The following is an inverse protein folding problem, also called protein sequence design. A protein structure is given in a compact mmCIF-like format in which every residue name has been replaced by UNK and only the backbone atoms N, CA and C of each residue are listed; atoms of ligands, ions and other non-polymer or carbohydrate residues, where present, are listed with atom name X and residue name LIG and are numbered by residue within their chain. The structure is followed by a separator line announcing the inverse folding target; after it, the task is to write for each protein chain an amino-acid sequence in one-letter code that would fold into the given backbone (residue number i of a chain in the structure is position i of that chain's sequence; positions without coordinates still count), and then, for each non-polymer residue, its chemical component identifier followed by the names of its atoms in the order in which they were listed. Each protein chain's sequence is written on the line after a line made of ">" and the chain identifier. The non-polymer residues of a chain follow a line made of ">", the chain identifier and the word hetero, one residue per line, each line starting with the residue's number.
data_IF_897610640747
#
_entry.id   IF_897610640747
#
_cell.length_a   1.000
_cell.length_b   1.000
_cell.length_c   1.000
_cell.angle_alpha   90.00
_cell.angle_beta   90.00
_cell.angle_gamma   90.00
#
_symmetry.space_group_name_H-M   'P 1'
#
loop_
_entity.id
_entity.type
_entity.pdbx_description
1 polymer ?
#
# COMPACT_ATOMS: atom_id res chain seq x y z
N UNK A 1 30.29 53.29 17.12
CA UNK A 1 30.75 52.48 18.24
C UNK A 1 29.49 51.40 19.15
N UNK A 2 29.39 50.95 19.53
CA UNK A 2 28.10 49.81 20.37
C UNK A 2 28.66 50.13 21.36
N UNK A 3 27.93 50.64 22.71
CA UNK A 3 28.17 51.28 23.71
C UNK A 3 28.96 49.47 24.45
N UNK A 4 29.33 49.71 25.64
CA UNK A 4 29.77 48.31 26.28
C UNK A 4 30.87 47.62 24.91
N UNK A 5 32.12 47.11 25.13
CA UNK A 5 33.28 46.47 24.98
C UNK A 5 33.01 45.06 24.29
N UNK A 6 32.08 45.42 23.07
CA UNK A 6 31.42 44.75 21.98
C UNK A 6 31.92 45.17 20.20
N UNK A 7 32.53 44.22 19.76
CA UNK A 7 32.29 44.11 18.72
C UNK A 7 31.49 43.50 17.14
N UNK A 8 31.37 43.77 16.60
CA UNK A 8 30.32 43.07 14.98
C UNK A 8 30.61 43.40 13.82
N UNK A 9 31.19 42.18 13.29
CA UNK A 9 32.08 42.45 12.16
C UNK A 9 31.21 41.26 10.85
N UNK A 10 30.76 41.81 9.74
CA UNK A 10 29.94 40.79 8.83
C UNK A 10 30.63 40.28 8.25
N UNK A 11 30.96 39.10 8.07
CA UNK A 11 31.90 38.05 7.25
C UNK A 11 30.55 37.25 6.07
N UNK A 12 31.56 36.84 5.11
CA UNK A 12 30.76 36.20 4.25
C UNK A 12 30.33 34.92 4.57
N UNK A 13 28.75 34.48 4.33
CA UNK A 13 28.68 32.89 4.97
C UNK A 13 29.50 31.71 3.56
N UNK A 14 29.69 32.40 3.22
CA UNK A 14 30.70 31.50 1.91
C UNK A 14 31.95 31.26 2.67
N UNK A 15 32.81 32.34 3.65
CA UNK A 15 33.99 31.76 4.00
C UNK A 15 34.00 31.20 5.27
N UNK A 16 32.56 31.42 5.78
CA UNK A 16 32.56 30.35 6.83
C UNK A 16 31.98 29.23 6.62
N UNK A 17 31.61 28.75 5.46
CA UNK A 17 31.17 27.61 4.96
C UNK A 17 32.69 26.80 4.64
N UNK A 18 33.67 27.60 4.38
CA UNK A 18 34.63 26.82 3.60
C UNK A 18 35.71 26.50 4.91
N UNK A 19 36.20 27.36 5.74
CA UNK A 19 36.64 27.41 7.36
C UNK A 19 36.12 26.96 8.44
N UNK A 20 36.28 26.04 8.84
CA UNK A 20 35.29 25.89 10.11
C UNK A 20 35.81 26.36 11.38
N UNK A 21 36.95 27.01 11.16
CA UNK A 21 38.10 27.59 12.49
C UNK A 21 38.94 28.67 11.90
N UNK A 22 39.14 30.08 12.83
CA UNK A 22 39.66 31.36 12.99
C UNK A 22 40.07 31.79 14.03
N UNK A 23 40.88 32.53 14.11
CA UNK A 23 42.01 33.14 14.87
C UNK A 23 41.19 34.88 15.10
N UNK A 24 40.39 35.47 16.21
CA UNK A 24 40.41 36.38 16.21
C UNK A 24 41.47 36.95 17.21
N UNK A 25 41.66 38.21 17.19
CA UNK A 25 42.70 38.95 17.90
C UNK A 25 42.65 40.17 17.62
N UNK A 26 42.14 40.83 18.99
CA UNK A 26 42.96 42.17 19.52
C UNK A 26 43.94 42.99 19.51
N UNK A 27 44.54 44.15 18.97
CA UNK A 27 45.75 44.86 19.31
C UNK A 27 45.21 45.99 19.66
N UNK A 28 46.63 46.72 20.11
CA UNK A 28 46.23 48.43 20.15
C UNK A 28 47.21 48.74 21.43
N UNK A 29 47.21 49.83 21.81
CA UNK A 29 47.82 50.51 23.07
C UNK A 29 46.82 51.06 24.35
N UNK A 30 47.47 51.01 25.40
CA UNK A 30 46.95 51.78 26.44
C UNK A 30 47.47 53.20 26.33
N UNK A 31 46.75 54.15 27.19
CA UNK A 31 47.11 55.32 27.23
C UNK A 31 48.41 56.06 27.50
N UNK A 32 49.26 55.19 28.20
CA UNK A 32 50.48 55.45 27.97
C UNK A 32 51.63 55.36 26.91
N UNK A 33 51.17 54.58 26.00
CA UNK A 33 51.67 54.18 24.72
C UNK A 33 51.96 52.74 24.74
N UNK A 34 52.07 51.71 26.19
CA UNK A 34 52.38 50.55 25.80
C UNK A 34 51.38 49.61 24.94
N UNK A 35 51.70 48.63 24.33
CA UNK A 35 51.47 47.98 23.44
C UNK A 35 51.05 46.73 23.66
N UNK A 36 49.38 45.88 23.62
CA UNK A 36 48.77 44.45 23.88
C UNK A 36 48.64 44.20 22.39
N UNK A 37 48.20 42.46 23.14
CA UNK A 37 47.68 41.75 21.95
C UNK A 37 46.82 40.64 22.86
N UNK A 38 45.94 39.99 22.53
CA UNK A 38 45.15 39.11 22.40
C UNK A 38 44.47 38.11 21.88
N UNK A 39 44.58 36.69 21.41
CA UNK A 39 43.92 36.11 20.54
C UNK A 39 43.01 35.01 21.16
N UNK A 40 42.40 34.54 20.33
CA UNK A 40 41.48 33.61 20.62
C UNK A 40 40.95 33.12 19.44
N UNK A 41 40.50 31.51 19.11
CA UNK A 41 40.15 30.78 18.27
C UNK A 41 38.96 29.96 18.04
N UNK A 42 38.13 30.61 17.37
CA UNK A 42 36.79 29.95 17.33
C UNK A 42 36.30 29.13 16.09
N UNK A 43 35.59 28.06 16.35
CA UNK A 43 35.25 26.93 15.44
C UNK A 43 34.11 26.88 15.79
N UNK A 44 33.40 26.10 14.36
CA UNK A 44 32.24 25.68 13.88
C UNK A 44 32.38 24.84 13.14
N UNK A 45 31.02 24.15 13.01
CA UNK A 45 30.13 23.11 12.00
C UNK A 45 29.64 24.03 10.71
N UNK A 46 29.54 22.97 9.75
CA UNK A 46 28.32 23.19 8.20
C UNK A 46 27.94 21.96 7.89
N UNK A 47 26.43 22.49 7.93
CA UNK A 47 26.16 21.66 7.26
C UNK A 47 25.17 22.48 6.54
N UNK A 48 24.87 21.99 5.34
CA UNK A 48 24.53 22.84 4.21
C UNK A 48 23.22 22.22 2.66
N UNK A 49 23.30 20.79 3.11
CA UNK A 49 22.44 19.63 2.46
C UNK A 49 22.12 18.95 3.34
N UNK A 50 20.64 18.54 2.88
CA UNK A 50 19.36 17.60 3.18
C UNK A 50 19.09 17.05 2.28
N UNK A 51 18.92 15.46 2.37
CA UNK A 51 18.58 14.23 1.30
C UNK A 51 17.87 13.23 2.51
N UNK A 52 16.67 12.83 1.77
CA UNK A 52 15.98 11.65 2.11
C UNK A 52 15.06 10.59 0.99
N UNK A 53 14.82 9.56 1.39
CA UNK A 53 14.23 8.64 0.70
C UNK A 53 13.22 8.38 0.85
N UNK A 54 11.98 7.72 -0.12
CA UNK A 54 11.16 7.17 0.32
C UNK A 54 10.78 6.23 -0.65
N UNK A 55 10.13 5.31 0.24
CA UNK A 55 9.49 3.85 -0.57
C UNK A 55 7.35 3.91 -0.41
N UNK A 56 7.03 3.17 -1.12
CA UNK A 56 5.71 2.78 -0.60
C UNK A 56 5.50 1.14 -1.21
N UNK A 57 4.70 0.56 -0.12
CA UNK A 57 4.87 -0.74 -0.16
C UNK A 57 3.44 -1.63 -1.21
N UNK A 58 3.48 -2.40 -1.54
CA UNK A 58 2.42 -3.01 -2.37
C UNK A 58 1.23 -3.00 -1.70
N UNK A 59 0.38 -1.85 -2.89
CA UNK A 59 -1.02 -1.50 -2.61
C UNK A 59 -2.11 -2.96 -2.44
N UNK A 60 -2.15 -3.00 -1.13
CA UNK A 60 -2.55 -4.40 -0.48
C UNK A 60 -1.36 -5.42 -0.41
N UNK A 61 -2.16 -6.40 0.15
CA UNK A 61 -1.26 -8.03 0.27
C UNK A 61 -0.67 -8.27 -1.18
N UNK A 62 -0.72 -8.03 -2.13
CA UNK A 62 -0.99 -8.81 -3.55
C UNK A 62 -0.97 -7.77 -4.59
N UNK A 63 -0.63 -6.52 -4.11
CA UNK A 63 -0.53 -5.54 -5.13
C UNK A 63 -1.23 -5.36 -6.40
N UNK A 64 -2.70 -5.47 -5.64
CA UNK A 64 -3.91 -5.90 -6.71
C UNK A 64 -5.04 -5.22 -6.18
N UNK A 65 -6.34 -4.73 -6.78
CA UNK A 65 -6.87 -3.72 -5.67
C UNK A 65 -8.24 -4.93 -6.27
N UNK A 66 -8.83 -5.75 -5.35
CA UNK A 66 -9.78 -6.33 -6.06
C UNK A 66 -11.27 -5.68 -5.34
N UNK A 67 -12.75 -6.49 -5.86
CA UNK A 67 -14.09 -5.54 -5.77
C UNK A 67 -13.88 -5.16 -4.37
N UNK A 68 -13.79 -6.09 -3.59
CA UNK A 68 -14.12 -5.60 -1.95
C UNK A 68 -13.30 -4.32 -1.93
N UNK A 69 -11.75 -4.57 -2.12
CA UNK A 69 -10.97 -3.55 -1.59
C UNK A 69 -10.97 -2.37 -2.05
N UNK A 70 -11.55 -2.28 -3.09
CA UNK A 70 -12.17 -0.74 -4.28
C UNK A 70 -13.45 -0.33 -3.50
N UNK A 71 -14.05 -1.26 -2.74
CA UNK A 71 -15.25 -0.99 -1.56
C UNK A 71 -15.32 0.00 -0.18
N UNK A 72 -13.64 -0.23 -0.12
CA UNK A 72 -13.18 0.12 1.51
C UNK A 72 -12.41 0.71 1.36
N UNK A 73 -11.82 1.22 2.89
CA UNK A 73 -10.12 2.43 2.63
C UNK A 73 -9.17 1.85 2.56
N UNK A 74 -8.18 1.73 1.67
CA UNK A 74 -7.01 0.88 1.82
C UNK A 74 -6.25 1.80 2.56
N UNK A 75 -5.07 1.16 3.16
CA UNK A 75 -4.03 1.49 3.83
C UNK A 75 -3.14 1.70 2.63
N UNK A 76 -2.38 3.32 2.77
CA UNK A 76 -1.09 3.02 1.84
C UNK A 76 -0.23 3.23 2.28
N UNK A 77 1.06 2.34 2.79
CA UNK A 77 1.75 2.03 3.87
C UNK A 77 3.52 2.28 3.02
N UNK A 78 4.32 2.60 3.66
CA UNK A 78 5.57 2.83 2.92
C UNK A 78 6.87 2.75 4.39
N UNK A 79 8.11 3.17 3.76
CA UNK A 79 9.21 3.81 4.45
C UNK A 79 9.67 5.12 4.16
N UNK A 80 10.46 5.73 5.45
CA UNK A 80 11.41 6.80 4.76
C UNK A 80 12.63 6.67 5.11
N UNK A 81 13.98 7.14 4.64
CA UNK A 81 15.14 6.84 5.19
C UNK A 81 15.77 8.42 4.78
N UNK A 82 17.54 8.49 5.11
CA UNK A 82 18.15 10.16 4.86
C UNK A 82 17.90 10.54 6.43
N UNK A 83 17.04 12.10 6.49
CA UNK A 83 16.97 13.12 6.86
C UNK A 83 15.62 13.27 7.12
N UNK A 84 15.18 12.26 6.46
CA UNK A 84 13.29 11.99 6.58
C UNK A 84 13.41 11.39 8.44
N UNK A 85 12.75 12.07 9.27
CA UNK A 85 12.39 11.49 10.60
C UNK A 85 11.08 11.86 10.87
N UNK A 86 10.26 11.35 12.14
CA UNK A 86 9.36 11.21 12.40
C UNK A 86 8.81 12.36 12.64
N UNK A 87 7.30 12.64 12.42
CA UNK A 87 6.71 14.22 12.48
C UNK A 87 6.69 14.94 10.79
N UNK A 88 7.53 14.47 9.64
CA UNK A 88 7.83 14.78 8.20
C UNK A 88 6.72 14.21 7.57
N UNK A 89 6.37 15.37 6.63
CA UNK A 89 4.99 15.82 5.79
C UNK A 89 5.02 14.35 4.51
N UNK A 90 4.27 13.26 4.84
CA UNK A 90 4.13 12.50 3.13
C UNK A 90 2.61 13.13 2.80
N UNK A 91 3.16 12.88 1.44
CA UNK A 91 1.94 13.42 0.50
C UNK A 91 1.47 12.68 -0.54
N UNK A 92 0.72 12.19 -1.28
CA UNK A 92 0.50 12.26 -2.44
C UNK A 92 -0.87 12.28 -2.90
N UNK A 93 -1.07 12.26 -4.56
CA UNK A 93 -2.79 12.84 -4.98
C UNK A 93 -3.04 11.03 -5.75
N UNK A 94 -4.23 10.75 -5.50
CA UNK A 94 -4.78 9.56 -6.34
C UNK A 94 -6.40 9.93 -6.87
N UNK A 95 -6.29 9.53 -8.78
CA UNK A 95 -7.38 9.43 -9.01
C UNK A 95 -7.83 11.14 -8.46
N UNK A 96 -7.18 12.28 -8.50
CA UNK A 96 -6.95 13.57 -8.25
C UNK A 96 -7.53 14.10 -6.74
N UNK A 97 -7.54 13.11 -6.38
CA UNK A 97 -7.70 13.26 -4.86
C UNK A 97 -6.81 13.48 -3.72
N UNK A 98 -6.47 14.20 -2.77
CA UNK A 98 -4.96 14.64 -2.35
C UNK A 98 -4.87 13.86 -0.99
N UNK A 99 -4.02 13.18 -0.66
CA UNK A 99 -4.25 12.45 0.68
C UNK A 99 -2.33 12.69 1.67
N UNK A 100 -2.51 12.79 2.91
CA UNK A 100 -1.67 13.61 3.44
C UNK A 100 -1.00 12.75 4.71
N UNK A 101 -0.59 12.40 5.17
CA UNK A 101 0.11 12.16 6.65
C UNK A 101 1.43 12.12 6.81
N UNK A 102 1.57 12.19 8.59
CA UNK A 102 3.01 12.18 8.99
C UNK A 102 3.60 11.08 8.90
N UNK A 103 5.12 10.95 8.72
CA UNK A 103 5.92 9.91 9.20
C UNK A 103 5.71 9.34 10.52
N UNK A 104 5.69 8.11 11.10
CA UNK A 104 5.49 7.80 12.36
C UNK A 104 6.97 7.18 13.10
N UNK A 105 6.67 6.93 14.14
CA UNK A 105 8.42 6.20 14.35
C UNK A 105 8.34 5.15 14.11
N UNK A 106 9.52 4.64 13.82
CA UNK A 106 10.04 3.56 13.33
C UNK A 106 10.34 4.23 11.59
N UNK A 107 9.81 5.38 11.31
CA UNK A 107 10.12 5.91 9.52
C UNK A 107 9.28 5.33 8.94
N UNK A 108 8.42 4.97 9.20
CA UNK A 108 7.05 4.20 8.39
C UNK A 108 6.33 5.27 8.40
N UNK A 109 5.11 5.09 7.54
CA UNK A 109 3.91 5.96 7.45
C UNK A 109 2.42 4.88 6.60
N UNK A 110 1.99 5.36 7.26
CA UNK A 110 0.33 4.51 7.06
C UNK A 110 -0.74 5.85 6.44
N UNK A 111 -1.55 5.93 5.60
CA UNK A 111 -2.31 6.77 4.94
C UNK A 111 -3.55 6.03 4.43
N UNK A 112 -4.59 6.34 5.09
CA UNK A 112 -5.74 5.68 4.78
C UNK A 112 -6.45 6.53 3.42
N UNK A 113 -6.78 5.53 2.29
CA UNK A 113 -6.94 6.27 0.51
C UNK A 113 -8.11 5.41 0.37
N UNK A 114 -9.22 6.16 0.00
CA UNK A 114 -10.40 5.29 -0.66
C UNK A 114 -10.03 4.21 -1.57
N UNK A 115 -10.54 2.90 -1.60
CA UNK A 115 -10.46 2.13 -2.28
C UNK A 115 -10.71 2.23 -3.50
N UNK A 116 -11.74 2.74 -3.97
CA UNK A 116 -12.47 3.44 -5.08
C UNK A 116 -11.30 4.50 -5.97
N UNK A 117 -10.43 5.06 -5.19
CA UNK A 117 -9.50 6.02 -5.76
C UNK A 117 -8.32 5.17 -6.04
N UNK A 118 -7.92 4.38 -5.74
CA UNK A 118 -7.05 2.92 -6.22
C UNK A 118 -7.46 2.44 -7.47
N UNK A 119 -8.85 2.34 -7.13
CA UNK A 119 -9.58 1.62 -8.61
C UNK A 119 -9.40 2.17 -9.63
N UNK A 120 -9.20 3.50 -9.55
CA UNK A 120 -9.86 4.70 -10.69
C UNK A 120 -8.47 5.01 -11.39
N UNK A 121 -6.99 5.02 -10.34
CA UNK A 121 -5.73 5.51 -10.43
C UNK A 121 -4.72 4.17 -10.21
N UNK A 122 -4.03 4.03 -11.27
CA UNK A 122 -3.06 2.66 -10.24
C UNK A 122 -1.51 3.19 -10.49
N UNK A 123 -1.30 4.59 -10.46
CA UNK A 123 0.05 5.02 -10.68
C UNK A 123 0.01 6.39 -10.09
N UNK A 124 0.72 6.43 -8.80
CA UNK A 124 0.57 8.18 -8.27
C UNK A 124 2.26 8.04 -7.65
N UNK A 125 2.82 9.16 -7.66
CA UNK A 125 3.60 9.63 -7.33
C UNK A 125 3.77 9.90 -5.52
N UNK A 126 4.65 9.74 -4.12
CA UNK A 126 4.18 9.70 -2.93
C UNK A 126 5.62 10.78 -3.29
N UNK A 127 5.14 11.59 -1.86
CA UNK A 127 6.79 13.01 -1.73
C UNK A 127 6.86 12.72 -0.32
N UNK A 128 7.98 12.75 0.39
CA UNK A 128 7.90 12.70 1.78
C UNK A 128 8.75 14.48 1.51
N UNK A 129 8.55 15.28 2.38
CA UNK A 129 9.04 17.04 2.76
C UNK A 129 9.74 17.23 4.37
N UNK A 130 10.67 18.35 4.49
CA UNK A 130 11.27 18.33 5.81
C UNK A 130 12.39 19.15 5.86
N UNK A 131 12.96 18.97 7.07
CA UNK A 131 14.08 20.08 7.45
C UNK A 131 14.91 19.26 8.04
N UNK A 132 16.24 19.02 7.92
CA UNK A 132 17.26 19.06 8.69
C UNK A 132 17.33 19.09 9.97
N UNK A 133 18.18 18.61 10.90
CA UNK A 133 18.66 19.52 12.37
C UNK A 133 19.29 20.74 11.99
N UNK A 134 19.88 21.04 10.83
CA UNK A 134 20.42 22.31 10.61
C UNK A 134 19.98 23.27 10.08
N UNK A 135 18.74 23.10 9.66
CA UNK A 135 17.34 23.73 8.68
C UNK A 135 17.34 23.86 7.51
N UNK A 136 18.22 22.85 6.74
CA UNK A 136 18.41 22.28 5.64
C UNK A 136 16.49 21.79 5.08
N UNK A 137 16.10 22.09 3.82
CA UNK A 137 14.71 21.69 3.47
C UNK A 137 15.46 20.24 2.62
N UNK A 138 14.55 19.07 2.54
CA UNK A 138 14.44 18.13 1.64
C UNK A 138 13.79 17.92 0.70
N UNK A 139 13.52 17.15 -0.20
CA UNK A 139 12.09 16.88 -0.68
C UNK A 139 12.75 15.06 -1.39
N UNK A 140 11.73 14.64 -1.33
CA UNK A 140 11.92 13.07 -2.20
C UNK A 140 10.70 11.98 -3.03
N UNK A 141 10.60 11.94 -3.73
CA UNK A 141 9.42 11.51 -4.30
C UNK A 141 10.35 10.09 -4.88
N UNK A 142 9.00 9.03 -4.85
CA UNK A 142 9.02 7.82 -5.60
C UNK A 142 7.36 7.33 -6.03
N UNK A 143 7.07 7.07 -7.16
CA UNK A 143 6.37 6.44 -8.00
C UNK A 143 5.71 5.26 -7.48
N UNK A 144 4.54 4.87 -7.18
CA UNK A 144 3.91 3.57 -7.00
C UNK A 144 2.92 2.93 -7.69
N UNK A 145 2.61 2.13 -8.17
CA UNK A 145 2.12 1.49 -9.28
C UNK A 145 1.00 0.29 -8.67
N UNK A 146 0.43 -0.17 -8.92
CA UNK A 146 -0.57 -1.57 -8.78
C UNK A 146 -1.66 -1.85 -9.73
N UNK A 147 -1.92 -2.98 -9.87
CA UNK A 147 -3.27 -3.55 -10.81
C UNK A 147 -4.26 -3.25 -9.76
N UNK A 148 -5.54 -3.60 -10.91
CA UNK A 148 -7.07 -3.44 -10.85
C UNK A 148 -7.59 -4.81 -11.06
N UNK A 149 -8.30 -5.71 -10.51
CA UNK A 149 -8.99 -7.04 -10.93
C UNK A 149 -10.74 -6.89 -9.91
N UNK A 150 -11.86 -6.29 -10.54
CA UNK A 150 -12.93 -6.00 -10.02
C UNK A 150 -14.07 -7.01 -10.07
N UNK A 151 -13.63 -7.78 -11.23
CA UNK A 151 -14.14 -8.67 -11.56
C UNK A 151 -14.38 -10.33 -12.13
N UNK A 152 -15.30 -11.24 -11.38
CA UNK A 152 -15.08 -12.35 -11.73
C UNK A 152 -16.40 -13.28 -12.19
N UNK A 153 -16.21 -13.92 -13.48
CA UNK A 153 -17.43 -14.24 -13.86
C UNK A 153 -17.33 -16.19 -14.04
N UNK A 154 -18.35 -16.67 -14.59
CA UNK A 154 -18.43 -18.12 -14.15
C UNK A 154 -19.63 -18.47 -15.26
N UNK A 155 -19.35 -19.79 -15.83
CA UNK A 155 -20.53 -20.26 -16.75
C UNK A 155 -20.63 -22.44 -16.28
N UNK A 156 -21.82 -22.35 -16.43
CA UNK A 156 -22.33 -23.84 -16.08
C UNK A 156 -22.82 -24.48 -17.18
N UNK A 157 -22.91 -25.47 -17.14
CA UNK A 157 -23.60 -26.50 -17.90
C UNK A 157 -24.14 -27.56 -17.31
N UNK A 158 -24.92 -28.41 -17.28
CA UNK A 158 -26.09 -29.48 -16.85
C UNK A 158 -25.79 -30.29 -18.15
N UNK A 159 -25.41 -31.67 -18.42
CA UNK A 159 -25.83 -32.93 -19.40
C UNK A 159 -26.73 -33.41 -19.52
N UNK A 160 -27.03 -33.91 -20.32
CA UNK A 160 -29.05 -34.54 -20.24
C UNK A 160 -28.76 -35.49 -18.96
N UNK A 161 -30.10 -35.51 -18.16
CA UNK A 161 -30.77 -36.32 -17.30
C UNK A 161 -30.73 -37.76 -17.89
N UNK A 162 -29.57 -39.23 -17.44
CA UNK A 162 -29.61 -40.33 -17.76
C UNK A 162 -29.05 -40.05 -19.56
N UNK A 163 -29.15 -41.03 -20.71
CA UNK A 163 -29.57 -41.08 -21.77
C UNK A 163 -29.77 -40.04 -22.50
N UNK A 164 -30.91 -40.58 -22.45
CA UNK A 164 -32.05 -39.61 -22.94
C UNK A 164 -32.87 -38.75 -22.70
N UNK A 165 -32.23 -38.10 -21.56
CA UNK A 165 -32.97 -36.96 -21.17
C UNK A 165 -34.37 -36.82 -20.50
N UNK A 166 -34.61 -38.30 -19.99
CA UNK A 166 -36.17 -39.15 -19.17
C UNK A 166 -35.80 -39.81 -18.00
N UNK A 167 -36.13 -39.78 -16.97
CA UNK A 167 -36.09 -40.76 -16.48
C UNK A 167 -37.33 -41.79 -15.72
N UNK A 168 -36.95 -42.80 -16.31
CA UNK A 168 -37.71 -43.74 -16.28
C UNK A 168 -38.00 -44.21 -14.43
N UNK A 169 -39.40 -45.76 -14.73
CA UNK A 169 -39.30 -45.68 -13.19
C UNK A 169 -38.00 -46.94 -12.49
N UNK A 170 -37.52 -47.22 -13.41
CA UNK A 170 -35.81 -47.87 -12.63
C UNK A 170 -35.33 -47.29 -12.27
N UNK A 171 -35.04 -45.89 -13.38
CA UNK A 171 -33.77 -44.48 -13.10
C UNK A 171 -34.21 -44.28 -11.72
N UNK A 172 -35.82 -43.46 -11.86
CA UNK A 172 -36.21 -42.95 -10.59
C UNK A 172 -35.98 -43.75 -9.03
N UNK A 173 -35.88 -44.92 -9.05
CA UNK A 173 -35.44 -45.81 -8.04
C UNK A 173 -34.39 -46.12 -7.92
N UNK A 174 -33.18 -45.52 -8.29
CA UNK A 174 -31.67 -46.00 -8.58
C UNK A 174 -30.99 -44.69 -8.18
N UNK A 175 -29.46 -44.51 -7.55
CA UNK A 175 -29.21 -43.12 -8.28
C UNK A 175 -28.39 -42.92 -9.34
N UNK A 176 -28.71 -41.33 -9.67
CA UNK A 176 -28.73 -40.74 -10.98
C UNK A 176 -27.49 -39.76 -10.99
N UNK A 177 -26.65 -39.88 -11.52
CA UNK A 177 -25.01 -38.71 -11.54
C UNK A 177 -25.89 -37.66 -12.34
N UNK A 178 -25.73 -36.59 -11.72
CA UNK A 178 -26.28 -35.13 -12.30
C UNK A 178 -24.64 -34.50 -12.96
N UNK A 179 -24.15 -34.76 -14.33
CA UNK A 179 -22.85 -34.33 -14.39
C UNK A 179 -22.83 -32.83 -15.63
N UNK A 180 -22.01 -32.04 -15.44
CA UNK A 180 -22.11 -31.04 -16.69
C UNK A 180 -20.97 -30.66 -16.51
N UNK A 181 -20.39 -29.31 -17.10
CA UNK A 181 -19.29 -28.75 -16.87
C UNK A 181 -19.08 -27.05 -16.33
N UNK A 182 -18.17 -26.49 -16.26
CA UNK A 182 -18.12 -25.11 -15.69
C UNK A 182 -17.18 -24.67 -16.74
N UNK A 183 -16.77 -23.33 -16.55
CA UNK A 183 -16.02 -22.10 -17.09
C UNK A 183 -15.41 -20.88 -16.63
N UNK A 184 -15.10 -20.29 -17.27
CA UNK A 184 -14.69 -18.67 -16.71
C UNK A 184 -13.64 -19.19 -15.62
N UNK A 185 -14.02 -18.04 -14.15
CA UNK A 185 -13.02 -18.52 -13.46
C UNK A 185 -13.05 -19.71 -12.54
N UNK A 186 -14.25 -20.36 -12.52
CA UNK A 186 -14.68 -21.57 -11.97
C UNK A 186 -13.71 -22.43 -11.85
N UNK A 187 -13.01 -22.95 -10.97
CA UNK A 187 -11.93 -24.16 -10.79
C UNK A 187 -12.00 -25.35 -10.37
N UNK A 188 -11.38 -26.18 -10.38
CA UNK A 188 -11.62 -27.50 -9.63
C UNK A 188 -10.99 -27.07 -8.20
N UNK A 189 -11.97 -27.90 -7.45
CA UNK A 189 -12.25 -27.67 -6.13
C UNK A 189 -13.22 -26.73 -5.75
N UNK A 190 -13.90 -25.79 -6.65
CA UNK A 190 -15.12 -25.02 -6.43
C UNK A 190 -16.07 -25.78 -6.14
N UNK A 191 -17.29 -25.39 -5.04
CA UNK A 191 -18.49 -25.87 -5.12
C UNK A 191 -20.01 -26.08 -6.64
N UNK A 192 -19.77 -27.16 -6.70
CA UNK A 192 -21.57 -27.14 -7.35
C UNK A 192 -22.66 -27.91 -6.46
N UNK A 193 -24.00 -26.78 -5.96
CA UNK A 193 -24.46 -27.42 -5.67
C UNK A 193 -26.03 -26.92 -6.40
N UNK A 194 -27.14 -28.01 -6.23
CA UNK A 194 -28.47 -27.50 -6.60
C UNK A 194 -29.08 -27.89 -5.28
N UNK A 195 -30.85 -27.80 -5.63
CA UNK A 195 -31.64 -28.21 -4.72
C UNK A 195 -32.69 -29.17 -5.65
N UNK A 196 -32.79 -30.34 -5.39
CA UNK A 196 -33.92 -30.99 -5.96
C UNK A 196 -34.95 -32.07 -5.04
N UNK A 197 -36.13 -31.20 -5.47
CA UNK A 197 -37.28 -31.62 -4.05
C UNK A 197 -37.35 -31.30 -2.95
N UNK A 198 -36.67 -30.39 -2.66
CA UNK A 198 -36.40 -29.57 -1.15
C UNK A 198 -34.93 -30.41 -0.60
N UNK A 199 -34.61 -31.44 -1.56
CA UNK A 199 -33.04 -31.91 -0.96
C UNK A 199 -31.61 -31.23 -1.46
N UNK A 200 -30.70 -30.55 -0.62
CA UNK A 200 -29.49 -29.97 -1.31
C UNK A 200 -28.97 -31.28 -1.75
N UNK A 201 -28.38 -30.87 -3.11
CA UNK A 201 -27.11 -31.76 -3.26
C UNK A 201 -25.98 -30.72 -3.47
N UNK A 202 -24.90 -31.45 -3.28
CA UNK A 202 -23.44 -30.53 -3.20
C UNK A 202 -22.30 -31.65 -4.08
N UNK A 203 -21.56 -31.03 -4.48
CA UNK A 203 -20.30 -31.70 -5.10
C UNK A 203 -18.76 -30.55 -5.50
N UNK A 204 -18.09 -31.01 -6.07
CA UNK A 204 -17.54 -30.15 -6.61
C UNK A 204 -16.83 -29.73 -7.74
N UNK A 205 -16.37 -29.34 -7.89
CA UNK A 205 -15.56 -29.29 -9.87
C UNK A 205 -14.61 -30.33 -9.18
N UNK A 206 -13.96 -30.89 -10.49
CA UNK A 206 -13.33 -32.11 -11.08
C UNK A 206 -12.38 -30.99 -11.59
N UNK A 207 -11.39 -32.24 -11.81
CA UNK A 207 -10.31 -32.05 -13.16
C UNK A 207 -11.10 -32.11 -14.48
N UNK A 208 -10.61 -30.39 -15.47
CA UNK A 208 -11.24 -30.79 -16.82
C UNK A 208 -12.43 -30.25 -16.38
N UNK A 209 -12.52 -29.43 -15.39
CA UNK A 209 -13.75 -28.35 -15.01
C UNK A 209 -14.98 -28.94 -15.46
N UNK A 210 -15.13 -30.29 -14.88
CA UNK A 210 -16.40 -30.80 -15.19
C UNK A 210 -16.84 -31.35 -13.53
N UNK A 211 -17.98 -31.85 -13.31
CA UNK A 211 -19.06 -32.49 -12.07
C UNK A 211 -19.39 -33.49 -12.02
N UNK A 212 -19.68 -34.10 -11.09
CA UNK A 212 -20.87 -35.40 -11.12
C UNK A 212 -21.24 -35.29 -9.79
N UNK A 213 -22.60 -35.32 -9.54
CA UNK A 213 -23.16 -35.62 -8.12
C UNK A 213 -24.50 -36.23 -8.25
N UNK A 214 -23.98 -37.14 -7.55
CA UNK A 214 -25.12 -38.50 -7.24
C UNK A 214 -26.22 -38.36 -6.55
N UNK A 215 -27.44 -38.03 -7.29
CA UNK A 215 -29.02 -37.85 -6.66
C UNK A 215 -29.57 -39.17 -6.23
N UNK A 216 -29.70 -39.24 -4.99
CA UNK A 216 -30.40 -40.50 -4.65
C UNK A 216 -31.86 -40.48 -5.08
N UNK A 217 -32.27 -41.30 -5.73
CA UNK A 217 -33.14 -42.04 -6.35
C UNK A 217 -34.84 -42.02 -5.29
N UNK A 218 -35.93 -41.44 -5.50
CA UNK A 218 -36.53 -41.67 -4.48
C UNK A 218 -37.44 -42.80 -4.54
N UNK A 219 -37.73 -43.69 -4.10
CA UNK A 219 -39.01 -45.06 -4.09
C UNK A 219 -40.38 -44.31 -3.91
N UNK A 220 -41.10 -44.54 -5.21
CA UNK A 220 -41.90 -44.09 -4.79
C UNK A 220 -43.26 -44.88 -4.03
N UNK A 221 -43.74 -44.05 -2.63
CA UNK A 221 -44.17 -44.61 -1.58
C UNK A 221 -45.41 -45.63 -1.67
N UNK A 222 -45.74 -47.41 -1.59
CA UNK A 222 -46.24 -47.89 -1.77
C UNK A 222 -47.72 -47.16 -1.34
N UNK A 223 -48.73 -47.19 -2.13
CA UNK A 223 -49.99 -47.09 -2.89
C UNK A 223 -50.95 -48.21 -1.60
N UNK A 224 -50.95 -48.24 -0.23
CA UNK A 224 -51.96 -48.39 0.76
C UNK A 224 -53.54 -48.38 -0.49
N UNK A 225 -53.89 -49.17 -1.09
CA UNK A 225 -55.28 -49.65 -1.73
C UNK A 225 -55.80 -50.27 -0.42
N UNK A 226 -56.54 -49.62 0.04
CA UNK A 226 -58.05 -50.35 0.56
C UNK A 226 -59.48 -50.60 -0.03
#
# INVERSE_FOLDING_TARGET
>A
MLAGNTFSISVAGSDLAADTSFDATVTGTDAAGNPFSATTTSTHSVDTTASATITVDAITADDLVNAAEAGAPISVTGTVGGDAAPGDTVSFTVNGTPYSGLVLAGNTFSISVAGSDLAADTSFDATVTGTDAAGNPFSATTTSTHSVDTTASATITVDAITADDLVNAAEAGAPISVTGSVGGDAAPGDTVSFTMNGTPYSGLVLAGNTFSISVAGSRPGRRYEF
#
